data_IF_039681118011
#
_entry.id   IF_039681118011
#
_cell.length_a   1.000
_cell.length_b   1.000
_cell.length_c   1.000
_cell.angle_alpha   90.00
_cell.angle_beta   90.00
_cell.angle_gamma   90.00
#
_symmetry.space_group_name_H-M   'P 1'
#
loop_
_entity.id
_entity.type
_entity.pdbx_description
1 polymer ?
#
# COMPACT_ATOMS: atom_id res chain seq x y z
N UNK A 1 16.05 -12.91 -3.46
CA UNK A 1 14.79 -12.78 -3.62
C UNK A 1 13.96 -11.89 -2.96
N UNK A 2 13.21 -10.54 -3.28
CA UNK A 2 12.81 -9.82 -2.07
C UNK A 2 11.79 -9.20 -2.66
N UNK A 3 10.39 -8.76 -1.60
CA UNK A 3 9.30 -8.11 -1.70
C UNK A 3 9.37 -6.80 -2.04
N UNK A 4 8.86 -6.21 -2.86
CA UNK A 4 8.82 -4.59 -2.85
C UNK A 4 7.36 -3.62 -1.83
N UNK A 5 8.10 -3.27 -0.96
CA UNK A 5 7.28 -2.99 0.35
C UNK A 5 6.83 -1.75 0.15
N UNK A 6 5.68 -1.48 0.08
CA UNK A 6 4.82 -0.14 -0.18
C UNK A 6 3.83 0.41 0.80
N UNK A 7 4.21 1.68 1.75
CA UNK A 7 3.17 2.08 2.74
C UNK A 7 1.98 2.96 1.82
N UNK A 8 0.63 2.85 1.99
CA UNK A 8 -0.25 3.41 1.49
C UNK A 8 -1.04 4.11 2.76
N UNK A 9 -0.97 5.07 3.09
CA UNK A 9 -1.53 5.88 4.30
C UNK A 9 -2.81 6.78 4.07
N UNK A 10 -3.72 7.47 4.76
CA UNK A 10 -4.25 8.77 4.68
C UNK A 10 -3.46 9.39 5.35
N UNK A 11 -2.46 9.62 6.13
CA UNK A 11 -1.27 10.40 7.12
C UNK A 11 -1.13 11.15 6.21
N UNK A 12 -0.57 12.42 6.22
CA UNK A 12 0.17 13.63 5.73
C UNK A 12 1.56 13.31 6.03
N UNK A 13 2.59 13.93 4.44
CA UNK A 13 3.56 13.28 3.56
C UNK A 13 4.26 13.05 4.99
N UNK A 14 4.55 13.68 5.95
CA UNK A 14 5.33 13.92 7.71
C UNK A 14 5.57 12.81 7.93
N UNK A 15 4.45 12.33 8.79
CA UNK A 15 3.83 11.29 9.15
C UNK A 15 4.12 10.28 8.35
N UNK A 16 3.98 10.06 7.49
CA UNK A 16 3.97 8.60 6.57
C UNK A 16 5.35 8.11 5.97
N UNK A 17 6.02 9.26 5.84
CA UNK A 17 7.46 9.44 6.13
C UNK A 17 8.57 9.29 7.23
N UNK A 18 8.08 9.81 8.49
CA UNK A 18 8.65 9.47 9.46
C UNK A 18 8.29 7.78 9.91
N UNK A 19 7.14 7.17 9.99
CA UNK A 19 6.84 5.85 10.12
C UNK A 19 7.29 4.76 9.55
N UNK A 20 7.39 5.37 8.12
CA UNK A 20 8.21 4.59 7.31
C UNK A 20 9.64 4.22 6.99
N UNK A 21 10.27 5.38 7.71
CA UNK A 21 11.68 5.42 8.00
C UNK A 21 11.66 4.42 9.34
N UNK A 22 10.87 4.06 9.86
CA UNK A 22 10.96 3.71 11.25
C UNK A 22 11.19 1.66 10.85
N UNK A 23 10.55 1.66 10.20
CA UNK A 23 10.10 0.55 9.18
C UNK A 23 10.42 -0.30 8.06
N UNK A 24 11.81 0.83 7.57
CA UNK A 24 12.25 0.53 6.91
C UNK A 24 11.89 0.38 5.49
N UNK A 25 10.34 1.19 5.27
CA UNK A 25 9.80 0.99 3.92
C UNK A 25 10.61 2.11 3.37
N UNK A 26 10.99 2.17 1.65
CA UNK A 26 11.80 3.11 1.08
C UNK A 26 10.73 3.90 0.19
N UNK A 27 9.30 3.10 0.17
CA UNK A 27 8.28 3.68 -1.31
C UNK A 27 6.64 4.17 -0.06
N UNK A 28 5.93 5.41 -0.15
CA UNK A 28 5.60 5.61 0.79
C UNK A 28 4.33 6.56 -0.15
N UNK A 29 3.12 6.57 -0.44
CA UNK A 29 2.22 7.39 -0.81
C UNK A 29 1.28 7.87 0.39
N UNK A 30 1.47 8.68 0.71
CA UNK A 30 0.32 9.93 2.07
C UNK A 30 -0.46 10.56 0.99
N UNK A 31 -1.59 10.52 2.05
CA UNK A 31 -2.71 11.20 1.75
C UNK A 31 -3.70 10.63 0.68
N UNK A 32 -3.56 9.36 0.90
CA UNK A 32 -4.02 8.45 -0.24
C UNK A 32 -5.60 8.09 -0.04
N UNK A 33 -6.91 8.33 -0.53
CA UNK A 33 -7.82 8.46 -0.66
C UNK A 33 -8.41 6.99 -1.21
N UNK A 34 -9.87 6.76 -0.11
CA UNK A 34 -9.92 5.01 -0.65
C UNK A 34 -10.16 4.80 -1.99
N UNK A 35 -10.70 5.58 -2.61
CA UNK A 35 -10.98 5.57 -4.52
C UNK A 35 -9.47 5.24 -4.64
N UNK A 36 -8.55 6.18 -4.46
CA UNK A 36 -7.18 6.16 -5.11
C UNK A 36 -6.05 4.88 -4.61
N UNK A 37 -6.85 4.44 -3.74
CA UNK A 37 -6.15 3.00 -3.48
C UNK A 37 -6.31 1.93 -4.11
N UNK A 38 -7.33 2.10 -4.45
CA UNK A 38 -8.11 0.85 -5.77
C UNK A 38 -6.92 0.92 -6.74
N UNK A 39 -6.95 2.27 -7.41
CA UNK A 39 -6.51 2.46 -8.54
C UNK A 39 -4.13 2.05 -8.31
N UNK A 40 -4.24 2.53 -7.17
CA UNK A 40 -3.05 2.06 -6.78
C UNK A 40 -2.27 0.54 -6.80
N UNK A 41 -3.25 -0.08 -6.22
CA UNK A 41 -3.33 -1.34 -6.15
C UNK A 41 -3.31 -2.03 -7.71
N UNK A 42 -4.39 -1.59 -8.12
CA UNK A 42 -4.20 -1.99 -9.76
C UNK A 42 -2.83 -1.75 -10.64
N UNK A 43 -2.49 -0.71 -10.30
CA UNK A 43 -1.05 -0.47 -10.97
C UNK A 43 -0.01 -0.87 -10.88
N UNK A 44 0.38 -2.05 -9.47
CA UNK A 44 0.95 -2.74 -8.47
C UNK A 44 0.65 -4.20 -9.14
N UNK A 45 -0.84 -4.26 -9.59
CA UNK A 45 -1.01 -5.77 -10.11
C UNK A 45 -0.65 -6.15 -11.58
N UNK A 46 -0.03 -4.94 -12.43
CA UNK A 46 0.55 -5.40 -13.65
C UNK A 46 1.44 -6.05 -13.97
N UNK A 47 1.67 -6.75 -15.04
CA UNK A 47 2.37 -7.94 -15.56
C UNK A 47 2.54 -9.38 -14.42
N UNK A 48 1.60 -9.16 -14.19
CA UNK A 48 1.55 -10.85 -13.46
C UNK A 48 1.95 -10.66 -11.43
N UNK A 49 2.37 -9.33 -11.42
CA UNK A 49 2.86 -9.18 -10.20
C UNK A 49 1.46 -9.43 -9.35
N UNK A 50 2.17 -10.40 -8.16
CA UNK A 50 1.58 -10.70 -6.56
C UNK A 50 1.47 -9.79 -5.71
N UNK A 51 0.04 -9.26 -5.62
CA UNK A 51 0.04 -8.03 -4.45
C UNK A 51 -0.47 -8.40 -3.56
N UNK A 52 -0.05 -8.88 -2.14
CA UNK A 52 -0.64 -9.45 -0.88
C UNK A 52 -0.76 -7.58 -0.23
N UNK A 53 -2.03 -7.50 0.15
CA UNK A 53 -1.88 -5.96 0.72
C UNK A 53 -2.34 -6.59 2.25
N UNK A 54 -1.82 -5.81 3.27
CA UNK A 54 -1.99 -6.26 5.27
C UNK A 54 -2.83 -4.42 5.10
N UNK A 55 -4.26 -4.39 5.98
CA UNK A 55 -4.94 -3.06 6.23
C UNK A 55 -5.45 -3.66 7.82
N UNK A 56 -6.20 -3.01 8.52
CA UNK A 56 -7.31 -2.65 9.08
C UNK A 56 -8.54 -3.82 9.24
N UNK A 57 -8.92 -3.70 7.69
CA UNK A 57 -10.14 -4.18 7.03
C UNK A 57 -11.29 -3.64 6.93
N UNK A 58 -11.42 -1.80 7.69
CA UNK A 58 -12.42 -1.15 8.01
C UNK A 58 -12.76 -0.75 6.27
N UNK A 59 -11.59 -0.90 5.11
CA UNK A 59 -12.20 -0.16 4.14
C UNK A 59 -12.12 -1.51 3.05
N UNK A 60 -12.57 -2.51 3.40
CA UNK A 60 -12.79 -3.57 2.81
C UNK A 60 -13.50 -3.99 1.51
N UNK A 61 -12.94 -3.44 0.26
CA UNK A 61 -13.48 -3.79 -1.16
C UNK A 61 -12.65 -4.23 -2.37
N UNK A 62 -12.13 -5.05 -2.32
CA UNK A 62 -10.87 -5.42 -2.91
C UNK A 62 -10.38 -6.69 -2.49
N UNK A 63 -11.25 -8.30 -3.34
CA UNK A 63 -10.65 -9.22 -2.96
C UNK A 63 -9.13 -9.29 -3.69
N UNK A 64 -8.09 -9.48 -3.01
CA UNK A 64 -6.46 -9.75 -3.52
C UNK A 64 -6.74 -11.58 -3.55
N UNK A 65 -6.44 -12.01 -4.34
CA UNK A 65 -6.52 -13.55 -3.63
C UNK A 65 -5.43 -13.94 -2.79
N UNK A 66 -5.23 -13.92 -1.56
CA UNK A 66 -4.05 -14.25 -0.88
C UNK A 66 -3.69 -15.89 -0.80
N UNK A 67 -2.48 -15.74 -1.79
CA UNK A 67 -1.66 -16.95 -0.86
C UNK A 67 -0.66 -16.97 0.29
#
# INVERSE_FOLDING_TARGET
>A
MGMNVVLLTRDNSKTAEETARKILIHQVFAEVLPNQKKDKIQQFQVNDNIVAMVGDGVNAGLRSRIF
#
